data_IF_674702360306
#
_entry.id   IF_674702360306
#
_cell.length_a   1.000
_cell.length_b   1.000
_cell.length_c   1.000
_cell.angle_alpha   90.00
_cell.angle_beta   90.00
_cell.angle_gamma   90.00
#
_symmetry.space_group_name_H-M   'P 1'
#
loop_
_entity.id
_entity.type
_entity.pdbx_description
1 polymer ?
#
# COMPACT_ATOMS: atom_id res chain seq x y z
N UNK A 1 0.14 -17.60 -11.82
CA UNK A 1 -0.13 -16.60 -10.73
C UNK A 1 -1.07 -17.11 -9.58
N UNK A 2 -1.02 -17.57 -8.26
CA UNK A 2 -1.32 -17.90 -7.33
C UNK A 2 -2.89 -16.85 -6.87
N UNK A 3 -4.19 -17.35 -6.78
CA UNK A 3 -5.11 -16.42 -6.14
C UNK A 3 -4.65 -16.39 -4.53
N UNK A 4 -5.20 -15.58 -4.00
CA UNK A 4 -4.69 -15.33 -2.92
C UNK A 4 -6.14 -14.76 -1.86
N UNK A 5 -7.51 -14.51 -2.46
CA UNK A 5 -8.64 -14.45 -2.35
C UNK A 5 -9.86 -15.20 -3.06
N UNK A 6 -10.16 -15.94 -2.06
CA UNK A 6 -11.42 -16.65 -2.02
C UNK A 6 -12.60 -16.47 -1.65
N UNK A 7 -13.93 -16.91 -2.46
CA UNK A 7 -15.28 -16.38 -1.81
C UNK A 7 -15.31 -17.17 -0.29
N UNK A 8 -15.10 -17.05 0.55
CA UNK A 8 -15.63 -17.77 2.11
C UNK A 8 -16.08 -17.58 2.97
N UNK A 9 -16.89 -17.87 4.22
CA UNK A 9 -17.55 -17.70 5.04
C UNK A 9 -16.42 -16.84 5.86
N UNK A 10 -16.67 -15.58 6.46
CA UNK A 10 -16.24 -14.83 7.22
C UNK A 10 -15.70 -13.46 6.26
N UNK A 11 -15.12 -13.93 4.98
CA UNK A 11 -14.50 -12.57 4.01
C UNK A 11 -15.35 -11.54 4.00
N UNK A 12 -14.72 -10.55 4.00
CA UNK A 12 -15.31 -8.84 3.99
C UNK A 12 -15.04 -8.64 2.73
N UNK A 13 -16.13 -7.90 2.26
CA UNK A 13 -15.99 -7.56 0.99
C UNK A 13 -16.68 -6.32 0.83
N UNK A 14 -15.83 -5.45 -0.20
CA UNK A 14 -16.23 -4.27 -0.29
C UNK A 14 -17.59 -3.99 -1.62
N UNK A 15 -18.70 -3.17 -1.59
CA UNK A 15 -19.62 -2.92 -2.61
C UNK A 15 -19.57 -2.02 -3.50
N UNK A 16 -18.80 -2.31 -4.44
CA UNK A 16 -18.27 -1.33 -6.04
C UNK A 16 -20.17 -0.74 -6.42
N UNK A 17 -21.16 -1.24 -6.65
CA UNK A 17 -22.22 -0.36 -7.18
C UNK A 17 -23.32 -0.94 -6.76
N UNK A 18 -24.61 -0.80 -7.13
CA UNK A 18 -26.16 -0.50 -6.83
C UNK A 18 -26.36 0.16 -5.22
N UNK A 19 -27.20 -0.01 -4.74
CA UNK A 19 -27.77 0.73 -3.62
C UNK A 19 -26.90 0.96 -2.25
N UNK A 20 -26.10 -0.03 -2.08
CA UNK A 20 -24.74 -0.01 -1.02
C UNK A 20 -23.91 0.18 -1.56
N UNK A 21 -23.49 0.79 -2.54
CA UNK A 21 -22.26 1.37 -3.08
C UNK A 21 -21.34 1.66 -1.81
N UNK A 22 -20.03 1.43 -2.01
CA UNK A 22 -18.98 1.86 -1.03
C UNK A 22 -19.29 1.67 0.12
N UNK A 23 -20.26 0.94 0.68
CA UNK A 23 -20.11 0.14 1.75
C UNK A 23 -19.11 -1.37 2.32
N UNK A 24 -18.83 -2.17 3.41
CA UNK A 24 -18.37 -2.80 3.47
C UNK A 24 -19.06 -3.72 4.44
N UNK A 25 -18.92 -5.16 3.78
CA UNK A 25 -19.94 -6.60 4.32
C UNK A 25 -19.38 -7.68 4.65
N UNK A 26 -19.96 -8.10 5.05
CA UNK A 26 -19.21 -9.93 5.70
C UNK A 26 -20.09 -10.66 4.74
N UNK A 27 -19.36 -11.89 4.40
CA UNK A 27 -20.03 -12.94 3.43
C UNK A 27 -20.20 -13.79 5.04
N UNK A 28 -21.94 -13.94 5.02
CA UNK A 28 -22.75 -15.17 6.17
C UNK A 28 -22.36 -16.35 5.46
N UNK A 29 -23.00 -16.62 4.12
CA UNK A 29 -23.27 -17.79 3.56
C UNK A 29 -22.99 -17.67 2.33
N UNK A 30 -22.74 -18.87 1.46
CA UNK A 30 -22.62 -18.67 0.15
C UNK A 30 -23.88 -19.50 -0.41
N UNK A 31 -24.60 -18.73 -0.94
CA UNK A 31 -25.60 -19.66 -1.65
C UNK A 31 -26.10 -19.74 -2.74
N UNK A 32 -24.75 -19.59 -3.91
CA UNK A 32 -25.29 -20.08 -5.23
C UNK A 32 -23.55 -19.60 -5.85
N UNK A 33 -23.34 -19.99 -6.92
CA UNK A 33 -22.34 -19.59 -7.98
C UNK A 33 -22.08 -18.25 -8.24
N UNK A 34 -23.04 -17.31 -8.21
CA UNK A 34 -23.02 -16.23 -8.29
C UNK A 34 -23.16 -15.12 -7.45
N UNK A 35 -23.76 -15.68 -6.10
CA UNK A 35 -24.28 -14.85 -4.92
C UNK A 35 -24.01 -15.38 -3.61
N UNK A 36 -24.07 -14.60 -2.72
CA UNK A 36 -23.67 -14.93 -1.15
C UNK A 36 -24.97 -14.31 -0.49
N UNK A 37 -25.10 -14.50 0.50
CA UNK A 37 -25.90 -14.04 1.73
C UNK A 37 -24.90 -13.22 2.48
N UNK A 38 -24.81 -12.19 2.75
CA UNK A 38 -24.15 -10.43 3.05
C UNK A 38 -24.49 -10.20 4.02
N UNK A 39 -23.59 -9.88 5.24
CA UNK A 39 -24.46 -8.48 6.26
C UNK A 39 -23.60 -7.97 6.71
N UNK A 40 -23.60 -6.66 7.22
CA UNK A 40 -22.82 -5.44 7.05
C UNK A 40 -23.47 -4.87 8.55
N UNK A 41 -23.54 -5.28 9.66
CA UNK A 41 -24.38 -4.32 10.32
C UNK A 41 -23.23 -3.43 11.16
N UNK A 42 -21.75 -2.90 10.97
CA UNK A 42 -21.61 -2.11 11.00
C UNK A 42 -21.55 -0.72 10.03
N UNK A 43 -21.84 -1.48 8.84
CA UNK A 43 -21.95 -0.70 7.57
C UNK A 43 -23.86 0.20 7.62
N UNK A 44 -24.51 -0.77 8.13
CA UNK A 44 -25.78 -0.19 7.56
C UNK A 44 -26.28 -0.98 6.70
N UNK A 45 -25.80 -2.47 6.44
CA UNK A 45 -26.23 -3.08 5.31
C UNK A 45 -27.14 -4.30 6.05
N UNK A 46 -28.61 -4.13 5.40
CA UNK A 46 -29.07 -5.46 6.20
C UNK A 46 -29.03 -6.94 5.65
N UNK A 47 -29.07 -7.82 6.35
CA UNK A 47 -28.43 -9.29 6.03
C UNK A 47 -29.63 -9.11 4.37
N UNK A 48 -28.55 -10.12 3.78
CA UNK A 48 -29.44 -10.05 2.16
C UNK A 48 -28.46 -10.78 1.04
N UNK A 49 -29.14 -11.37 -0.01
CA UNK A 49 -28.41 -11.97 -0.93
C UNK A 49 -28.00 -10.80 -1.98
N UNK A 50 -26.74 -11.03 -2.36
CA UNK A 50 -26.28 -10.49 -3.08
C UNK A 50 -25.23 -11.08 -4.42
N UNK A 51 -25.13 -10.43 -4.98
CA UNK A 51 -24.21 -11.18 -6.25
C UNK A 51 -22.74 -10.46 -6.27
N UNK A 52 -21.88 -11.84 -6.92
CA UNK A 52 -20.20 -11.27 -6.41
C UNK A 52 -19.76 -10.27 -7.46
N UNK A 53 -20.76 -9.95 -8.41
CA UNK A 53 -20.27 -9.06 -9.50
C UNK A 53 -20.49 -7.59 -8.99
N UNK A 54 -20.87 -7.36 -8.22
CA UNK A 54 -21.54 -5.99 -6.89
C UNK A 54 -19.93 -6.26 -5.86
N UNK A 55 -19.49 -7.27 -5.78
CA UNK A 55 -18.44 -7.51 -4.57
C UNK A 55 -17.52 -7.35 -4.74
N UNK A 56 -16.16 -6.79 -4.12
CA UNK A 56 -14.80 -7.05 -4.27
C UNK A 56 -14.24 -7.24 -2.74
N UNK A 57 -13.56 -8.20 -3.19
CA UNK A 57 -13.09 -9.28 -1.81
C UNK A 57 -11.82 -8.42 -1.23
N UNK A 58 -11.78 -7.75 0.14
CA UNK A 58 -10.88 -7.59 1.11
C UNK A 58 -9.99 -8.53 1.23
N UNK A 59 -9.17 -7.82 2.11
CA UNK A 59 -7.84 -8.70 2.32
C UNK A 59 -8.34 -9.36 3.98
N UNK A 60 -9.35 -8.80 4.82
CA UNK A 60 -10.10 -8.61 6.13
C UNK A 60 -10.89 -10.28 6.32
N UNK A 61 -10.65 -11.07 7.30
CA UNK A 61 -11.18 -12.17 7.48
C UNK A 61 -12.07 -12.03 9.13
N UNK A 62 -13.47 -12.29 9.32
CA UNK A 62 -13.69 -12.64 10.45
C UNK A 62 -13.93 -13.79 10.72
N UNK A 63 -13.76 -13.97 12.01
CA UNK A 63 -14.28 -15.37 12.57
C UNK A 63 -15.32 -15.46 13.28
N UNK A 64 -16.15 -16.51 12.50
CA UNK A 64 -17.56 -16.70 13.10
C UNK A 64 -18.06 -18.19 12.35
N UNK A 65 -19.15 -18.50 12.93
CA UNK A 65 -19.48 -20.36 12.58
C UNK A 65 -20.11 -19.62 11.42
N UNK A 66 -20.72 -20.48 10.46
CA UNK A 66 -21.58 -20.80 9.28
C UNK A 66 -22.99 -20.05 9.06
N UNK A 67 -23.36 -19.34 8.70
CA UNK A 67 -24.68 -19.04 8.93
C UNK A 67 -25.79 -18.28 10.37
N UNK A 68 -24.17 -17.69 11.00
CA UNK A 68 -24.30 -16.56 11.73
C UNK A 68 -25.46 -16.16 12.10
N UNK A 69 -25.83 -15.39 13.48
CA UNK A 69 -27.06 -14.13 13.24
C UNK A 69 -25.97 -12.63 13.72
N UNK A 70 -26.68 -11.75 13.34
CA UNK A 70 -26.10 -10.80 13.38
C UNK A 70 -25.38 -10.27 14.40
N UNK A 71 -25.89 -10.84 15.32
CA UNK A 71 -24.70 -10.32 16.81
C UNK A 71 -23.59 -11.16 16.84
N UNK A 72 -23.33 -12.04 16.21
CA UNK A 72 -21.93 -13.02 15.89
C UNK A 72 -20.98 -12.04 15.04
N UNK A 73 -21.84 -11.68 14.12
CA UNK A 73 -20.86 -10.80 13.03
C UNK A 73 -20.41 -9.60 13.67
N UNK A 74 -21.37 -8.80 14.36
CA UNK A 74 -20.90 -7.59 14.55
C UNK A 74 -19.89 -7.68 16.03
N UNK A 75 -20.08 -8.53 16.85
CA UNK A 75 -19.32 -8.93 17.58
C UNK A 75 -17.99 -8.96 17.17
N UNK A 76 -17.32 -10.06 16.07
CA UNK A 76 -16.64 -10.13 15.83
C UNK A 76 -16.06 -9.24 14.58
N UNK A 77 -16.33 -8.43 14.29
CA UNK A 77 -16.37 -7.18 13.32
C UNK A 77 -16.15 -5.85 14.26
N UNK A 78 -16.16 -5.64 15.33
CA UNK A 78 -15.82 -4.65 16.47
C UNK A 78 -14.29 -5.39 17.05
N UNK A 79 -14.49 -6.38 17.63
CA UNK A 79 -13.40 -7.32 17.56
C UNK A 79 -11.80 -7.00 16.73
N UNK A 80 -12.18 -6.89 15.81
CA UNK A 80 -11.18 -7.24 14.60
C UNK A 80 -11.12 -5.38 13.94
N UNK A 81 -11.72 -4.27 14.63
CA UNK A 81 -11.77 -3.28 14.08
C UNK A 81 -11.48 -3.07 12.35
N UNK A 82 -12.66 -3.64 12.04
CA UNK A 82 -12.43 -3.95 10.54
C UNK A 82 -12.67 -2.65 10.01
N UNK A 83 -13.71 -1.56 10.12
CA UNK A 83 -13.45 -0.27 9.51
C UNK A 83 -12.32 0.65 9.87
N UNK A 84 -11.50 0.77 10.76
CA UNK A 84 -10.51 1.34 10.97
C UNK A 84 -8.86 0.66 10.23
N UNK A 85 -9.14 -0.50 10.03
CA UNK A 85 -8.09 -1.26 9.18
C UNK A 85 -8.36 -0.75 7.73
N UNK A 86 -9.67 -0.62 7.36
CA UNK A 86 -10.27 -0.30 6.09
C UNK A 86 -9.98 1.20 5.59
N UNK A 87 -9.43 2.17 6.29
CA UNK A 87 -10.11 3.43 6.55
C UNK A 87 -7.81 3.92 6.33
N UNK A 88 -7.23 2.24 7.08
CA UNK A 88 -6.17 2.51 7.16
C UNK A 88 -5.42 2.29 5.23
N UNK A 89 -6.36 1.48 4.99
CA UNK A 89 -5.58 0.60 3.35
C UNK A 89 -5.74 2.26 2.71
N UNK A 90 -4.67 1.65 1.43
CA UNK A 90 -4.10 2.11 0.32
C UNK A 90 -5.39 2.33 -0.71
N UNK A 91 -6.13 1.01 -0.58
CA UNK A 91 -7.34 1.12 -1.47
C UNK A 91 -8.74 1.99 -1.27
N UNK A 92 -8.91 1.95 0.39
CA UNK A 92 -9.76 3.12 0.75
C UNK A 92 -9.03 4.61 0.71
N UNK A 93 -7.83 4.92 0.89
CA UNK A 93 -7.49 6.29 0.80
C UNK A 93 -7.72 6.56 -0.70
N UNK A 94 -7.09 5.40 -1.90
CA UNK A 94 -7.66 5.83 -3.02
C UNK A 94 -8.89 6.56 -3.77
N UNK A 95 -9.88 5.38 -3.54
CA UNK A 95 -11.43 5.61 -3.43
C UNK A 95 -11.45 6.97 -2.83
N UNK A 96 -11.57 7.54 -1.65
CA UNK A 96 -11.57 8.42 -1.12
C UNK A 96 -11.35 10.04 -1.40
N UNK A 97 -9.87 9.41 -2.11
CA UNK A 97 -9.43 10.71 -2.83
C UNK A 97 -10.01 11.11 -4.21
N UNK A 98 -10.65 9.41 -5.22
CA UNK A 98 -11.19 10.23 -6.60
C UNK A 98 -12.50 10.53 -5.86
N UNK A 99 -13.26 10.10 -4.76
CA UNK A 99 -15.07 11.15 -3.91
C UNK A 99 -14.15 12.66 -3.55
N UNK A 100 -13.16 12.74 -3.04
CA UNK A 100 -12.94 14.38 -3.14
C UNK A 100 -12.26 14.81 -4.04
N UNK A 101 -12.23 13.93 -5.65
CA UNK A 101 -12.08 15.27 -6.82
C UNK A 101 -13.53 15.38 -6.97
N UNK A 102 -14.18 14.41 -7.13
CA UNK A 102 -15.41 14.62 -7.90
C UNK A 102 -16.47 15.56 -7.41
N UNK A 103 -16.34 15.69 -5.82
CA UNK A 103 -16.80 16.89 -5.18
C UNK A 103 -16.05 18.15 -5.36
N UNK A 104 -15.08 18.47 -5.60
CA UNK A 104 -14.02 19.62 -5.51
C UNK A 104 -15.05 20.86 -6.86
N UNK A 105 -15.34 21.65 -6.01
CA UNK A 105 -15.59 22.82 -6.95
C UNK A 105 -14.56 23.25 -8.00
N UNK A 106 -14.50 24.30 -9.21
CA UNK A 106 -13.23 24.68 -9.71
C UNK A 106 -12.65 25.50 -8.91
N UNK A 107 -12.88 26.68 -8.06
CA UNK A 107 -12.28 27.58 -7.63
C UNK A 107 -11.20 26.58 -6.34
N UNK A 108 -11.76 25.22 -5.87
CA UNK A 108 -10.98 24.68 -5.32
C UNK A 108 -9.66 23.63 -5.57
N UNK A 109 -10.08 23.27 -7.32
CA UNK A 109 -9.15 22.95 -8.05
C UNK A 109 -8.13 23.99 -8.26
N UNK A 110 -8.85 25.32 -8.69
CA UNK A 110 -7.41 26.18 -8.44
C UNK A 110 -6.33 26.66 -7.54
N UNK A 111 -6.91 26.56 -6.41
CA UNK A 111 -6.37 26.46 -4.72
C UNK A 111 -5.57 25.24 -4.74
N UNK A 112 -6.14 23.61 -5.03
CA UNK A 112 -5.04 22.75 -4.94
C UNK A 112 -4.18 23.01 -6.58
N UNK A 113 -4.33 23.86 -7.16
CA UNK A 113 -2.74 23.71 -8.43
C UNK A 113 -1.95 24.02 -7.32
N UNK A 114 -1.84 25.17 -6.75
CA UNK A 114 -0.69 26.05 -6.36
C UNK A 114 0.07 25.38 -5.21
N UNK A 115 -0.36 24.58 -4.57
CA UNK A 115 0.20 23.98 -3.91
C UNK A 115 1.26 22.59 -4.29
N UNK A 116 0.20 22.06 -5.58
CA UNK A 116 0.89 21.43 -6.04
C UNK A 116 1.99 21.36 -6.81
N UNK A 117 1.99 22.50 -7.70
CA UNK A 117 3.17 22.91 -8.56
C UNK A 117 4.62 23.69 -7.43
N UNK A 118 4.24 23.78 -6.02
CA UNK A 118 4.93 23.76 -5.35
C UNK A 118 6.20 22.47 -4.81
N UNK A 119 4.85 21.52 -4.46
CA UNK A 119 5.67 20.19 -4.23
C UNK A 119 6.10 20.12 -5.22
N UNK A 120 5.71 19.95 -6.57
CA UNK A 120 6.11 19.32 -7.52
C UNK A 120 7.92 19.51 -7.89
N UNK A 121 7.81 21.26 -7.68
CA UNK A 121 9.10 21.75 -7.91
C UNK A 121 10.21 21.45 -7.04
N UNK A 122 9.78 21.15 -5.27
CA UNK A 122 10.00 20.90 -4.79
C UNK A 122 11.18 19.48 -4.81
N UNK A 123 10.15 18.36 -5.50
CA UNK A 123 10.31 17.01 -5.80
C UNK A 123 11.39 17.39 -6.91
N UNK A 124 11.32 17.97 -8.07
CA UNK A 124 11.99 17.77 -9.07
C UNK A 124 13.87 18.54 -8.49
N UNK A 125 13.42 19.59 -7.82
CA UNK A 125 15.20 20.14 -7.51
C UNK A 125 15.55 19.03 -6.43
N UNK A 126 14.92 18.26 -5.81
CA UNK A 126 15.60 16.78 -4.70
C UNK A 126 16.24 16.02 -6.01
N UNK A 127 15.32 15.88 -6.53
CA UNK A 127 16.14 14.93 -8.14
C UNK A 127 17.08 15.45 -8.76
N UNK A 128 16.72 16.61 -8.80
CA UNK A 128 18.17 17.30 -10.17
C UNK A 128 19.62 17.10 -9.25
N UNK A 129 19.05 17.54 -7.52
CA UNK A 129 20.86 17.53 -6.83
C UNK A 129 21.18 16.04 -6.25
N UNK A 130 20.34 14.83 -6.41
CA UNK A 130 20.46 13.23 -6.38
C UNK A 130 21.20 13.23 -8.24
N UNK A 131 20.93 13.44 -8.64
CA UNK A 131 20.96 13.49 -10.40
C UNK A 131 22.48 13.65 -10.43
N UNK A 132 23.02 15.33 -9.83
CA UNK A 132 24.41 15.36 -10.07
C UNK A 132 25.64 14.69 -9.34
N UNK A 133 24.47 14.14 -8.11
CA UNK A 133 25.76 13.67 -7.01
C UNK A 133 25.95 12.31 -7.36
N UNK A 134 25.12 10.70 -8.42
CA UNK A 134 25.37 10.03 -8.87
C UNK A 134 26.11 10.60 -10.19
N UNK A 135 26.52 11.60 -11.24
CA UNK A 135 27.12 11.49 -12.12
C UNK A 135 28.55 12.06 -11.61
N UNK A 136 28.60 12.71 -10.37
CA UNK A 136 30.05 13.30 -9.62
C UNK A 136 30.69 12.01 -8.78
N UNK A 137 29.51 11.11 -8.82
CA UNK A 137 30.38 10.21 -8.38
C UNK A 137 31.15 8.84 -9.32
N UNK A 138 30.08 8.58 -10.16
CA UNK A 138 30.51 8.14 -11.44
C UNK A 138 31.76 8.61 -12.26
N UNK A 139 31.94 10.14 -12.37
CA UNK A 139 32.91 10.62 -12.98
C UNK A 139 33.78 10.38 -11.98
N UNK A 140 34.01 10.37 -10.68
CA UNK A 140 34.80 9.76 -9.15
C UNK A 140 35.32 8.62 -9.84
N UNK A 141 34.40 7.52 -9.95
CA UNK A 141 34.96 5.82 -10.26
C UNK A 141 35.60 5.68 -11.78
N UNK A 142 35.46 6.48 -12.43
CA UNK A 142 36.04 6.34 -13.88
C UNK A 142 37.68 6.69 -14.07
N UNK A 143 37.41 8.26 -13.06
CA UNK A 143 39.06 8.67 -12.86
C UNK A 143 40.08 7.76 -12.26
N UNK A 144 39.51 7.12 -11.07
CA UNK A 144 40.44 6.36 -10.38
C UNK A 144 40.03 4.55 -10.90
N UNK A 145 39.95 4.19 -11.79
CA UNK A 145 40.11 3.24 -12.83
C UNK A 145 40.76 3.74 -13.47
N UNK A 146 41.14 4.58 -14.32
CA UNK A 146 42.23 4.82 -15.22
C UNK A 146 43.66 5.02 -14.60
N UNK A 147 43.99 5.79 -13.20
CA UNK A 147 44.97 6.04 -12.37
C UNK A 147 45.67 4.76 -12.15
N UNK A 148 45.36 3.52 -12.58
CA UNK A 148 45.49 2.46 -12.29
C UNK A 148 45.93 0.91 -13.37
N UNK A 149 46.75 1.78 -14.53
CA UNK A 149 47.21 1.31 -15.85
C UNK A 149 48.67 1.42 -15.21
N UNK A 150 49.64 0.25 -15.38
CA UNK A 150 51.06 0.50 -15.55
C UNK A 150 51.38 -0.28 -17.10
N UNK A 151 52.30 0.61 -17.95
CA UNK A 151 52.24 0.70 -18.94
C UNK A 151 53.66 -0.38 -19.60
N UNK A 152 53.60 -0.95 -20.21
CA UNK A 152 54.41 -2.38 -20.71
C UNK A 152 53.69 -3.77 -21.27
N UNK A 153 53.88 -4.00 -22.10
CA UNK A 153 54.93 -4.65 -22.77
C UNK A 153 53.95 -4.91 -24.40
N UNK A 154 54.29 -4.47 -25.17
CA UNK A 154 54.16 -5.22 -26.67
C UNK A 154 54.05 -6.40 -27.09
N UNK A 155 52.83 -6.37 -28.48
CA UNK A 155 53.10 -7.18 -29.49
C UNK A 155 53.06 -8.99 -29.90
N UNK A 156 51.70 -9.56 -29.53
CA UNK A 156 51.94 -10.09 -30.63
C UNK A 156 50.38 -10.68 -31.63
N UNK A 157 50.17 -10.80 -32.66
CA UNK A 157 49.38 -10.59 -33.97
C UNK A 157 48.32 -12.05 -33.85
N UNK A 158 47.23 -11.97 -33.89
CA UNK A 158 46.39 -13.38 -34.66
C UNK A 158 46.23 -14.42 -34.83
N UNK A 159 45.11 -15.47 -35.04
CA UNK A 159 43.89 -15.01 -35.72
C UNK A 159 42.48 -15.56 -35.51
N UNK A 160 41.40 -14.83 -35.05
CA UNK A 160 40.02 -15.65 -34.90
C UNK A 160 40.08 -17.32 -34.93
N UNK A 161 38.78 -17.79 -34.16
CA UNK A 161 37.72 -18.87 -35.09
C UNK A 161 36.42 -18.45 -34.03
N UNK A 162 35.37 -19.12 -34.33
CA UNK A 162 34.34 -18.68 -34.39
C UNK A 162 34.20 -20.28 -33.72
N UNK A 163 33.35 -20.26 -32.58
CA UNK A 163 32.01 -21.15 -32.28
C UNK A 163 31.44 -21.14 -31.00
N UNK A 164 30.40 -20.46 -30.67
CA UNK A 164 28.92 -21.59 -30.42
C UNK A 164 29.12 -22.31 -29.24
N UNK A 165 28.18 -22.21 -27.79
CA UNK A 165 27.64 -23.33 -27.39
C UNK A 165 27.50 -22.87 -25.73
N UNK A 166 26.74 -23.52 -25.46
CA UNK A 166 26.35 -23.61 -24.52
C UNK A 166 26.28 -23.11 -22.82
N UNK A 167 25.45 -22.72 -21.94
CA UNK A 167 24.55 -23.22 -20.94
C UNK A 167 25.52 -23.42 -19.67
N UNK A 168 25.25 -22.90 -18.46
CA UNK A 168 24.67 -23.42 -17.34
C UNK A 168 25.01 -22.83 -16.15
N UNK A 169 24.45 -22.15 -15.35
CA UNK A 169 23.63 -22.23 -14.05
C UNK A 169 24.42 -21.91 -12.95
N UNK A 170 23.93 -21.83 -11.75
CA UNK A 170 24.28 -21.38 -10.11
C UNK A 170 24.99 -21.08 -9.57
N UNK A 171 24.81 -20.02 -9.01
CA UNK A 171 25.62 -19.84 -7.45
C UNK A 171 25.26 -18.33 -6.95
N UNK A 172 23.87 -18.86 -6.03
CA UNK A 172 23.78 -17.67 -4.86
C UNK A 172 25.01 -17.64 -4.27
N UNK A 173 24.85 -16.16 -3.71
CA UNK A 173 25.17 -15.73 -2.24
C UNK A 173 25.17 -14.54 -1.68
N UNK A 174 23.82 -13.76 -1.29
CA UNK A 174 23.87 -12.32 -0.95
C UNK A 174 24.84 -12.45 1.10
N UNK A 175 25.31 -11.41 0.69
CA UNK A 175 25.92 -11.08 2.08
C UNK A 175 25.12 -10.49 2.88
N UNK A 176 24.62 -10.91 4.09
CA UNK A 176 24.21 -10.41 5.29
C UNK A 176 24.02 -8.79 5.64
N UNK A 177 23.83 -8.05 5.69
CA UNK A 177 24.11 -6.56 6.36
C UNK A 177 23.05 -6.68 7.89
N UNK A 178 24.24 -6.44 8.47
CA UNK A 178 24.07 -5.94 9.79
C UNK A 178 23.47 -4.90 10.15
N UNK A 179 22.58 -4.66 10.96
CA UNK A 179 21.45 -4.07 11.44
C UNK A 179 22.54 -3.05 12.30
N UNK A 180 22.07 -1.85 12.06
CA UNK A 180 22.80 -0.91 13.19
C UNK A 180 21.39 0.08 13.31
N UNK A 181 21.22 -0.19 14.92
CA UNK A 181 19.93 0.26 15.96
C UNK A 181 20.04 2.18 15.84
N UNK A 182 19.36 2.51 15.20
CA UNK A 182 19.23 4.09 15.76
C UNK A 182 17.95 4.40 16.52
N UNK A 183 18.87 5.06 17.67
CA UNK A 183 18.00 5.23 19.04
C UNK A 183 17.11 6.74 18.46
N UNK A 184 15.64 6.74 18.90
CA UNK A 184 15.12 7.92 18.39
C UNK A 184 15.42 8.48 20.29
N UNK A 185 14.98 10.04 19.89
CA UNK A 185 15.53 10.95 21.14
C UNK A 185 14.09 10.87 21.88
N UNK A 186 13.60 11.11 22.95
CA UNK A 186 12.28 10.93 23.68
C UNK A 186 12.15 12.69 23.53
N UNK A 187 10.73 12.68 23.52
CA UNK A 187 10.05 13.54 23.58
C UNK A 187 9.58 13.89 24.86
N UNK A 188 9.66 14.87 25.76
CA UNK A 188 9.29 15.00 26.88
C UNK A 188 7.42 15.92 27.08
N UNK A 189 6.82 15.04 27.16
CA UNK A 189 5.42 15.39 27.49
C UNK A 189 4.77 16.23 28.20
N UNK A 190 5.09 17.54 28.13
CA UNK A 190 4.40 18.72 29.31
C UNK A 190 3.12 18.74 29.61
N UNK A 191 2.50 18.49 30.53
CA UNK A 191 1.48 17.84 31.39
C UNK A 191 0.65 19.17 31.71
N UNK A 192 -0.77 19.75 30.79
CA UNK A 192 -1.42 20.86 31.54
C UNK A 192 -2.34 20.13 31.78
N UNK A 193 -2.50 20.73 32.79
CA UNK A 193 -3.82 20.35 33.74
C UNK A 193 -4.97 21.86 33.70
N UNK A 194 -6.02 20.63 33.36
CA UNK A 194 -7.44 21.39 32.84
C UNK A 194 -7.82 21.59 34.35
N UNK A 195 -8.18 22.81 34.79
CA UNK A 195 -9.60 23.31 35.50
C UNK A 195 -10.38 23.23 35.41
N UNK A 196 -11.34 22.13 36.41
CA UNK A 196 -12.57 22.03 36.29
C UNK A 196 -13.61 23.31 36.53
N UNK A 197 -14.73 23.77 35.71
CA UNK A 197 -15.30 25.17 35.97
C UNK A 197 -16.69 24.63 36.92
N UNK A 198 -17.18 24.92 38.39
CA UNK A 198 -17.55 25.03 39.03
C UNK A 198 -18.93 25.05 38.27
N UNK A 199 -20.30 24.53 38.92
CA UNK A 199 -21.32 25.07 38.85
C UNK A 199 -22.00 25.71 39.64
N UNK A 200 -22.96 26.95 39.37
CA UNK A 200 -23.53 27.53 39.66
C UNK A 200 -25.17 27.65 39.72
N UNK A 201 -25.60 28.03 40.97
CA UNK A 201 -27.28 27.88 41.09
C UNK A 201 -27.90 28.23 39.97
#
# INVERSE_FOLDING_TARGET
>A
MVFKRYVEIGWVAYISFRLHAGKLVAIVDVIDQNGALVDGPCSGVRRQAMPFKCMQLTDFLLKFPHSACQKYVWAAWEKENINTKWKATRWAKKIEARERKAKMTDFDCYLVMKPKKMRNRMIKDEMKKLQKMATKKGSLKKGAAQKALPSKVSAKKIPSKKAEGQKAALGQKAPAKKGVAQKAPAQKASAQKAAAPKAKK
#
